data_IF_415025252957
#
_entry.id   IF_415025252957
#
_cell.length_a   1.000
_cell.length_b   1.000
_cell.length_c   1.000
_cell.angle_alpha   90.00
_cell.angle_beta   90.00
_cell.angle_gamma   90.00
#
_symmetry.space_group_name_H-M   'P 1'
#
loop_
_entity.id
_entity.type
_entity.pdbx_description
1 polymer ?
#
# COMPACT_ATOMS: atom_id res chain seq x y z
N UNK A 1 2.75 -7.52 21.06
CA UNK A 1 1.74 -6.89 19.92
C UNK A 1 0.57 -7.29 20.04
N UNK A 2 -0.38 -5.95 19.50
CA UNK A 2 -1.99 -6.22 19.43
C UNK A 2 -2.55 -7.00 18.75
N UNK A 3 -3.11 -8.00 19.54
CA UNK A 3 -4.02 -9.25 18.67
C UNK A 3 -4.82 -8.27 17.32
N UNK A 4 -4.45 -8.67 16.15
CA UNK A 4 -5.29 -8.35 15.03
C UNK A 4 -6.65 -8.54 14.72
N UNK A 5 -7.11 -10.05 15.21
CA UNK A 5 -8.00 -10.76 14.99
C UNK A 5 -9.15 -9.95 15.39
N UNK A 6 -8.93 -9.18 16.63
CA UNK A 6 -10.16 -8.53 17.74
C UNK A 6 -10.25 -7.37 16.74
N UNK A 7 -9.30 -6.83 15.98
CA UNK A 7 -9.94 -5.73 15.48
C UNK A 7 -10.11 -5.44 13.63
N UNK A 8 -10.25 -6.87 13.33
CA UNK A 8 -10.25 -6.68 11.58
C UNK A 8 -11.45 -6.71 11.80
N UNK A 9 -11.93 -5.38 10.41
CA UNK A 9 -13.11 -5.43 9.76
C UNK A 9 -13.30 -6.51 8.65
N UNK A 10 -14.63 -7.31 9.38
CA UNK A 10 -14.63 -8.41 8.22
C UNK A 10 -15.58 -8.04 7.17
N UNK A 11 -16.75 -6.83 7.11
CA UNK A 11 -17.44 -6.49 6.26
C UNK A 11 -16.44 -5.86 5.07
N UNK A 12 -15.63 -5.43 4.79
CA UNK A 12 -14.47 -4.85 3.89
C UNK A 12 -13.59 -6.33 3.49
N UNK A 13 -13.28 -6.34 2.16
CA UNK A 13 -12.20 -7.80 2.11
C UNK A 13 -11.74 -7.88 1.03
N UNK A 14 -10.31 -8.16 0.33
CA UNK A 14 -10.20 -8.20 -0.83
C UNK A 14 -9.76 -6.60 -1.59
N UNK A 15 -9.88 -6.73 -2.95
CA UNK A 15 -8.87 -5.81 -4.09
C UNK A 15 -10.07 -4.42 -3.89
N UNK A 16 -11.00 -4.79 -4.22
CA UNK A 16 -11.79 -3.69 -4.12
C UNK A 16 -12.58 -3.26 -3.21
N UNK A 17 -12.52 -1.78 -3.16
CA UNK A 17 -13.67 -1.03 -1.97
C UNK A 17 -13.65 0.29 -2.41
N UNK A 18 -14.76 0.83 -2.50
CA UNK A 18 -15.44 1.72 -2.84
C UNK A 18 -15.76 2.86 -1.78
N UNK A 19 -16.18 4.00 -1.88
CA UNK A 19 -16.90 4.96 -0.80
C UNK A 19 -18.30 4.26 -0.29
N UNK A 20 -18.78 3.73 -1.70
CA UNK A 20 -20.35 3.29 -1.19
C UNK A 20 -20.50 2.37 -0.64
N UNK A 21 -19.39 1.05 -0.31
CA UNK A 21 -19.68 0.05 0.66
C UNK A 21 -18.71 0.35 1.97
N UNK A 22 -17.72 1.43 1.83
CA UNK A 22 -17.22 2.28 3.27
C UNK A 22 -18.52 2.50 3.95
N UNK A 23 -19.28 3.45 3.21
CA UNK A 23 -20.33 4.40 4.12
C UNK A 23 -21.45 3.17 4.84
N UNK A 24 -21.94 2.22 3.75
CA UNK A 24 -23.31 0.88 3.92
C UNK A 24 -22.42 0.34 4.89
N UNK A 25 -21.09 -0.30 4.87
CA UNK A 25 -20.63 -1.66 5.92
C UNK A 25 -19.99 -0.68 6.82
N UNK A 26 -19.15 0.03 7.59
CA UNK A 26 -18.23 0.52 7.99
C UNK A 26 -18.30 2.00 8.72
N UNK A 27 -18.84 3.06 8.05
CA UNK A 27 -18.39 4.12 8.76
C UNK A 27 -20.30 4.30 9.82
N UNK A 28 -20.89 4.07 9.71
CA UNK A 28 -21.65 3.52 10.70
C UNK A 28 -21.35 2.74 12.01
N UNK A 29 -19.97 2.45 12.43
CA UNK A 29 -19.67 1.64 12.96
C UNK A 29 -18.61 2.61 13.52
N UNK A 30 -18.44 3.79 13.43
CA UNK A 30 -17.05 4.94 13.41
C UNK A 30 -17.91 5.63 14.52
N UNK A 31 -17.22 6.07 16.14
CA UNK A 31 -18.39 6.98 17.00
C UNK A 31 -18.16 8.29 16.44
N UNK A 32 -17.07 8.39 15.82
CA UNK A 32 -16.79 10.04 15.07
C UNK A 32 -17.43 10.86 14.26
N UNK A 33 -17.77 11.43 14.60
CA UNK A 33 -18.56 11.75 13.01
C UNK A 33 -17.95 12.40 11.97
N UNK A 34 -18.60 12.21 10.60
CA UNK A 34 -17.91 12.25 9.70
C UNK A 34 -17.56 13.89 9.22
N UNK A 35 -16.30 14.50 9.44
CA UNK A 35 -16.42 15.69 8.47
C UNK A 35 -15.64 15.53 6.78
N UNK A 36 -17.14 16.40 6.28
CA UNK A 36 -16.32 16.29 4.48
C UNK A 36 -14.99 17.81 4.42
N UNK A 37 -14.51 17.24 4.21
CA UNK A 37 -13.45 17.93 3.73
C UNK A 37 -13.54 18.69 1.91
N UNK A 38 -14.10 18.30 1.08
CA UNK A 38 -14.71 19.05 -0.28
C UNK A 38 -15.34 17.58 -0.78
N UNK A 39 -15.25 17.76 -2.17
CA UNK A 39 -16.28 16.80 -3.00
C UNK A 39 -15.20 16.68 -3.88
N UNK A 40 -15.59 15.20 -4.56
CA UNK A 40 -14.79 15.02 -5.71
C UNK A 40 -15.26 15.69 -7.11
N UNK A 41 -14.68 15.22 -8.45
CA UNK A 41 -15.05 15.19 -9.87
C UNK A 41 -16.46 15.29 -9.75
N UNK A 42 -16.90 14.29 -9.88
CA UNK A 42 -18.25 13.28 -9.59
C UNK A 42 -18.63 13.85 -8.68
N UNK A 43 -18.70 14.69 -7.51
CA UNK A 43 -19.10 15.51 -6.81
C UNK A 43 -19.37 14.54 -5.49
N UNK A 44 -18.54 13.59 -5.18
CA UNK A 44 -19.14 12.70 -4.11
C UNK A 44 -18.27 13.73 -2.86
N UNK A 45 -19.12 13.11 -1.59
CA UNK A 45 -18.55 14.05 -0.50
C UNK A 45 -17.16 13.07 0.24
N UNK A 46 -16.43 13.99 0.12
CA UNK A 46 -14.58 13.38 0.45
C UNK A 46 -14.80 13.30 2.18
N UNK A 47 -14.64 12.13 2.64
CA UNK A 47 -15.11 11.87 4.23
C UNK A 47 -13.86 11.88 5.43
N UNK A 48 -13.61 13.02 5.64
CA UNK A 48 -12.81 12.67 7.17
C UNK A 48 -12.91 12.33 8.87
N UNK A 49 -12.31 11.77 9.27
CA UNK A 49 -12.94 11.55 10.80
C UNK A 49 -11.55 11.91 12.03
N UNK A 50 -11.93 12.03 12.69
CA UNK A 50 -10.86 12.80 14.00
C UNK A 50 -11.54 11.69 15.06
N UNK A 51 -9.60 11.50 15.92
CA UNK A 51 -9.76 10.76 16.84
C UNK A 51 -8.64 11.53 17.93
N UNK A 52 -9.23 11.21 19.19
CA UNK A 52 -8.18 11.51 20.04
C UNK A 52 -8.10 13.04 20.01
N UNK A 53 -7.17 13.71 21.55
CA UNK A 53 -7.55 15.02 21.83
C UNK A 53 -5.98 15.36 22.01
N UNK A 54 -5.28 14.89 21.83
CA UNK A 54 -3.73 15.03 22.16
C UNK A 54 -2.81 16.18 21.26
N UNK A 55 -1.61 16.29 22.46
CA UNK A 55 -1.19 17.44 21.03
C UNK A 55 -0.54 16.92 19.74
N UNK A 56 0.03 15.65 19.86
CA UNK A 56 0.59 15.30 18.61
C UNK A 56 -0.16 15.14 17.42
N UNK A 57 -0.66 15.89 16.39
CA UNK A 57 -1.40 16.15 15.28
C UNK A 57 -0.59 15.21 14.05
N UNK A 58 -1.77 14.07 13.81
CA UNK A 58 -0.86 12.99 12.63
C UNK A 58 -2.39 13.03 11.92
N UNK A 59 -2.21 13.78 10.52
CA UNK A 59 -2.74 13.41 9.35
C UNK A 59 -2.58 12.00 8.30
N UNK A 60 -3.66 11.36 7.90
CA UNK A 60 -3.40 9.89 7.42
C UNK A 60 -4.18 10.12 5.89
N UNK A 61 -4.29 9.64 4.54
CA UNK A 61 -4.85 9.38 3.97
C UNK A 61 -4.55 8.45 3.25
N UNK A 62 -5.99 7.45 2.62
CA UNK A 62 -5.22 6.56 2.07
C UNK A 62 -6.26 6.46 0.51
N UNK A 63 -6.32 5.44 0.00
CA UNK A 63 -7.10 5.32 -1.70
C UNK A 63 -6.88 7.10 -2.34
N UNK A 64 -6.24 7.33 -2.96
CA UNK A 64 -5.98 8.52 -3.51
C UNK A 64 -5.63 7.92 -4.83
N UNK A 65 -5.28 6.77 -5.26
CA UNK A 65 -5.24 6.23 -6.17
C UNK A 65 -6.22 5.08 -5.78
N UNK A 66 -7.12 5.03 -6.36
CA UNK A 66 -8.80 4.21 -6.35
C UNK A 66 -8.90 2.90 -6.45
N UNK A 67 -7.90 2.67 -7.04
CA UNK A 67 -6.98 1.01 -6.92
C UNK A 67 -6.45 0.26 -5.82
N UNK A 68 -6.23 1.25 -4.95
CA UNK A 68 -4.81 0.66 -3.61
C UNK A 68 -5.66 0.61 -2.32
N UNK A 69 -6.61 -0.56 -1.86
CA UNK A 69 -7.28 -0.21 -1.39
C UNK A 69 -7.05 -1.06 0.24
N UNK A 70 -5.62 -1.60 0.34
CA UNK A 70 -5.49 -2.38 1.56
C UNK A 70 -5.22 -1.68 2.09
N UNK A 71 -4.54 -0.48 2.51
CA UNK A 71 -4.22 -0.05 3.48
C UNK A 71 -5.26 1.14 3.85
N UNK A 72 -6.45 1.20 3.03
CA UNK A 72 -7.89 1.88 3.67
C UNK A 72 -8.21 0.65 4.28
N UNK A 73 -8.48 -0.54 4.17
CA UNK A 73 -8.25 -1.62 5.21
C UNK A 73 -7.95 -1.58 6.09
N UNK A 74 -6.42 -1.65 6.37
CA UNK A 74 -5.85 -1.66 7.64
C UNK A 74 -6.34 -0.37 8.63
N UNK A 75 -6.51 0.80 7.84
CA UNK A 75 -7.06 1.79 8.61
C UNK A 75 -8.44 1.45 9.23
N UNK A 76 -9.30 0.87 8.97
CA UNK A 76 -10.67 0.61 9.16
C UNK A 76 -10.17 -0.22 10.36
N UNK A 77 -9.38 -1.47 10.00
CA UNK A 77 -8.61 -2.26 11.40
C UNK A 77 -8.26 -0.90 12.26
N UNK A 78 -7.36 -0.20 12.53
CA UNK A 78 -7.03 0.90 13.11
C UNK A 78 -8.06 1.25 13.87
N UNK A 79 -9.02 1.85 13.23
CA UNK A 79 -10.00 2.50 13.45
C UNK A 79 -10.83 1.78 15.14
N UNK A 80 -11.29 0.27 14.54
CA UNK A 80 -11.82 -0.48 15.26
C UNK A 80 -10.77 -0.48 17.04
N UNK A 81 -9.75 -0.63 16.33
CA UNK A 81 -8.67 -0.40 17.78
C UNK A 81 -8.52 0.57 19.05
N UNK A 82 -8.42 1.86 18.40
CA UNK A 82 -8.70 2.82 18.70
C UNK A 82 -9.71 3.63 19.44
N UNK A 83 -11.18 2.81 19.03
CA UNK A 83 -12.22 3.19 19.55
C UNK A 83 -12.70 1.90 20.81
N UNK A 84 -11.77 1.07 20.59
CA UNK A 84 -11.54 -0.17 22.30
C UNK A 84 -11.14 0.25 23.27
N UNK A 85 -11.69 -0.44 24.41
CA UNK A 85 -10.94 0.01 25.39
C UNK A 85 -9.61 -0.71 26.09
N UNK A 86 -8.57 -1.05 25.11
CA UNK A 86 -7.23 -1.69 25.50
C UNK A 86 -6.51 -0.17 25.95
N UNK A 87 -5.65 -0.55 26.32
CA UNK A 87 -4.63 0.26 27.00
C UNK A 87 -4.12 1.37 26.28
N UNK A 88 -3.28 0.22 25.30
CA UNK A 88 -2.36 1.18 24.56
C UNK A 88 -3.30 2.42 23.18
N UNK A 89 -4.38 1.80 23.11
CA UNK A 89 -5.32 2.46 22.17
C UNK A 89 -5.98 4.07 23.06
N UNK A 90 -6.47 4.08 24.27
CA UNK A 90 -6.23 5.14 25.43
C UNK A 90 -4.85 5.73 25.50
N UNK A 91 -3.92 5.03 25.91
CA UNK A 91 -2.94 6.03 25.48
C UNK A 91 -2.55 7.07 24.31
N UNK A 92 -2.54 6.11 22.87
CA UNK A 92 -2.51 7.05 21.82
C UNK A 92 -3.49 8.12 21.79
N UNK A 93 -4.50 8.13 22.02
CA UNK A 93 -5.76 8.93 22.13
C UNK A 93 -5.43 9.69 22.30
N UNK A 94 -4.96 9.67 23.98
CA UNK A 94 -4.10 10.66 24.43
C UNK A 94 -3.67 11.67 24.54
N UNK A 95 -2.59 11.21 23.55
CA UNK A 95 -1.47 11.70 23.80
C UNK A 95 -1.56 12.52 22.16
N UNK A 96 -1.92 12.11 21.14
CA UNK A 96 -2.42 12.33 19.39
C UNK A 96 -3.91 12.40 19.18
N UNK A 97 -3.59 13.87 18.41
CA UNK A 97 -5.10 14.35 17.45
C UNK A 97 -4.76 13.15 16.22
N UNK A 98 -5.55 12.58 15.90
CA UNK A 98 -5.73 11.66 14.33
C UNK A 98 -6.74 12.01 13.53
N UNK A 99 -6.33 12.45 12.09
CA UNK A 99 -7.22 12.66 11.23
C UNK A 99 -7.01 11.94 10.36
N UNK A 100 -7.87 11.14 9.31
CA UNK A 100 -7.91 10.38 8.96
C UNK A 100 -8.89 10.62 7.82
N UNK A 101 -8.12 10.42 6.36
CA UNK A 101 -9.01 10.21 4.95
C UNK A 101 -9.18 9.03 4.68
N UNK A 102 -10.21 8.24 5.19
CA UNK A 102 -10.08 6.95 4.49
C UNK A 102 -10.39 6.81 3.00
N UNK A 103 -10.50 7.45 2.13
CA UNK A 103 -10.48 6.95 0.56
C UNK A 103 -10.79 8.53 -0.05
N UNK A 104 -9.29 9.16 -0.44
CA UNK A 104 -9.09 10.61 -1.41
C UNK A 104 -10.10 10.29 -2.61
N UNK A 105 -9.96 9.71 -3.16
CA UNK A 105 -10.35 9.31 -4.85
C UNK A 105 -11.80 8.43 -4.93
N UNK A 106 -12.50 9.16 -4.39
CA UNK A 106 -13.70 7.95 -4.66
C UNK A 106 -14.06 7.64 -5.94
N UNK A 107 -14.48 8.59 -6.56
CA UNK A 107 -14.39 8.21 -7.98
C UNK A 107 -13.48 6.99 -9.21
N UNK A 108 -12.46 7.32 -8.36
CA UNK A 108 -10.96 6.44 -9.37
C UNK A 108 -11.27 4.68 -8.54
N UNK A 109 -11.98 5.06 -7.17
CA UNK A 109 -12.26 3.52 -6.64
C UNK A 109 -13.29 2.85 -7.05
N UNK A 110 -14.14 3.61 -7.43
CA UNK A 110 -16.06 3.48 -7.87
C UNK A 110 -15.17 2.67 -9.47
N UNK A 111 -14.20 3.14 -10.09
CA UNK A 111 -14.25 2.11 -11.22
C UNK A 111 -12.86 1.52 -11.26
N UNK A 112 -12.27 0.98 -10.22
CA UNK A 112 -10.78 0.45 -9.87
C UNK A 112 -9.89 0.96 -10.75
N UNK A 113 -9.53 2.72 -10.61
CA UNK A 113 -8.32 3.01 -11.74
C UNK A 113 -7.69 3.64 -10.66
N UNK A 114 -6.53 4.24 -11.24
CA UNK A 114 -5.24 5.20 -10.44
C UNK A 114 -5.32 6.40 -10.35
N UNK A 115 -6.14 7.04 -11.52
CA UNK A 115 -5.92 7.90 -11.67
C UNK A 115 -7.79 8.71 -11.31
N UNK A 116 -8.12 10.06 -11.04
CA UNK A 116 -9.39 10.51 -10.61
C UNK A 116 -10.11 10.12 -12.15
N UNK A 117 -11.39 11.01 -11.71
CA UNK A 117 -12.43 11.20 -13.02
C UNK A 117 -11.94 11.56 -14.21
N UNK A 118 -11.09 12.99 -14.02
CA UNK A 118 -10.39 13.51 -15.13
C UNK A 118 -9.23 13.16 -15.30
N UNK A 119 -8.94 11.88 -15.44
CA UNK A 119 -7.55 10.86 -15.57
C UNK A 119 -6.41 11.55 -14.99
N UNK A 120 -6.49 12.06 -13.83
CA UNK A 120 -4.98 12.87 -13.20
C UNK A 120 -4.94 12.08 -12.42
N UNK A 121 -3.48 11.93 -12.13
CA UNK A 121 -2.74 10.97 -10.93
C UNK A 121 -2.70 12.01 -10.08
N UNK A 122 -3.85 11.81 -8.82
CA UNK A 122 -3.52 13.06 -8.05
C UNK A 122 -2.30 13.07 -7.06
N UNK A 123 -1.44 12.31 -7.13
CA UNK A 123 0.07 11.87 -6.16
C UNK A 123 1.13 12.37 -7.65
N UNK A 124 0.79 13.61 -8.67
CA UNK A 124 1.29 14.50 -9.59
C UNK A 124 0.75 16.05 -9.18
N UNK A 125 -0.41 16.03 -8.98
CA UNK A 125 -0.95 17.07 -8.41
C UNK A 125 -1.12 17.90 -7.63
N UNK A 126 -0.21 17.92 -6.73
CA UNK A 126 0.40 18.62 -5.21
C UNK A 126 0.61 19.59 -5.52
N UNK A 127 1.33 20.48 -6.49
CA UNK A 127 2.18 21.61 -6.82
C UNK A 127 0.70 22.37 -7.53
N UNK A 128 0.55 22.30 -8.24
CA UNK A 128 -0.78 22.80 -9.27
C UNK A 128 -2.09 22.81 -8.59
N UNK A 129 -2.51 21.38 -8.22
CA UNK A 129 -3.86 21.05 -7.31
C UNK A 129 -5.01 21.64 -8.34
N UNK A 130 -4.63 20.94 -9.56
CA UNK A 130 -6.04 21.43 -10.88
C UNK A 130 -7.55 20.54 -10.24
N UNK A 131 -6.74 19.23 -9.49
CA UNK A 131 -8.03 18.47 -8.98
C UNK A 131 -9.26 19.48 -7.53
N UNK A 132 -10.21 18.66 -7.26
CA UNK A 132 -10.80 19.08 -6.32
C UNK A 132 -10.50 18.10 -4.89
N UNK A 133 -9.67 16.96 -5.53
CA UNK A 133 -8.92 15.91 -4.20
C UNK A 133 -8.30 16.75 -3.79
N UNK A 134 -7.26 17.07 -4.63
CA UNK A 134 -5.76 17.35 -4.32
C UNK A 134 -5.93 19.45 -3.41
N UNK A 135 -6.54 19.97 -3.99
CA UNK A 135 -7.17 20.88 -2.89
C UNK A 135 -7.72 20.60 -2.10
N UNK A 136 -8.85 19.34 -1.84
CA UNK A 136 -9.45 19.19 -0.42
C UNK A 136 -8.81 18.88 0.52
N UNK A 137 -7.73 17.99 0.02
CA UNK A 137 -6.36 17.52 0.88
C UNK A 137 -5.60 18.96 1.23
N UNK A 138 -5.14 19.68 0.61
CA UNK A 138 -4.36 20.61 1.08
C UNK A 138 -5.17 21.37 1.92
N UNK A 139 -6.11 21.88 1.77
CA UNK A 139 -6.92 22.71 2.85
C UNK A 139 -7.04 22.00 3.94
N UNK A 140 -7.15 20.44 4.47
CA UNK A 140 -7.35 19.98 5.69
C UNK A 140 -6.11 20.09 5.95
N UNK A 141 -4.83 19.99 5.00
CA UNK A 141 -3.71 19.55 5.82
C UNK A 141 -3.31 21.30 6.53
N UNK A 142 -3.70 22.47 5.96
CA UNK A 142 -4.08 23.42 5.99
C UNK A 142 -4.25 24.29 7.27
N UNK A 143 -5.27 23.36 7.48
CA UNK A 143 -6.41 23.26 8.59
C UNK A 143 -5.94 22.96 10.00
N UNK A 144 -5.02 21.50 9.92
CA UNK A 144 -4.61 20.66 10.91
C UNK A 144 -3.64 21.15 11.05
N UNK A 145 -2.71 21.70 10.84
CA UNK A 145 -1.08 21.83 10.75
C UNK A 145 -0.53 20.94 11.61
N UNK A 146 -0.34 19.60 10.91
CA UNK A 146 0.10 18.24 11.28
C UNK A 146 1.44 18.18 11.68
N UNK A 147 1.65 17.78 12.54
CA UNK A 147 3.03 17.32 12.86
C UNK A 147 3.80 15.80 12.13
N UNK A 148 2.85 15.02 11.71
CA UNK A 148 3.53 13.97 11.14
C UNK A 148 2.08 13.55 10.09
N UNK A 149 2.76 12.94 8.44
CA UNK A 149 1.79 12.58 7.40
C UNK A 149 2.08 11.37 7.13
N UNK A 150 1.04 10.26 7.14
CA UNK A 150 1.18 9.00 6.41
C UNK A 150 0.17 9.18 5.42
N UNK A 151 1.34 8.74 3.82
CA UNK A 151 0.91 8.71 2.85
C UNK A 151 0.30 7.09 2.76
N UNK A 152 -0.76 6.74 2.55
CA UNK A 152 -0.92 5.23 2.67
C UNK A 152 -1.12 4.81 1.27
N UNK A 153 -0.61 4.02 0.45
CA UNK A 153 -0.50 3.62 -0.95
C UNK A 153 -0.68 1.92 -1.14
N UNK A 154 -0.81 1.51 -2.28
CA UNK A 154 -0.25 0.11 -2.42
C UNK A 154 0.70 0.00 -3.28
N UNK A 155 1.71 -0.86 -3.37
CA UNK A 155 2.82 -1.51 -4.54
C UNK A 155 2.09 -2.75 -5.14
N UNK A 156 3.23 -3.14 -6.68
CA UNK A 156 2.63 -4.21 -7.06
C UNK A 156 3.09 -5.34 -6.56
N UNK A 157 2.93 -6.22 -7.47
CA UNK A 157 3.26 -7.97 -6.60
C UNK A 157 4.91 -8.47 -7.37
N UNK A 158 5.53 -7.14 -8.32
CA UNK A 158 6.80 -7.61 -8.72
C UNK A 158 8.16 -7.12 -8.15
N UNK A 159 7.96 -6.32 -6.59
CA UNK A 159 8.79 -5.90 -5.71
C UNK A 159 9.25 -6.83 -4.63
N UNK A 160 10.64 -6.98 -5.27
CA UNK A 160 11.18 -7.86 -4.01
C UNK A 160 11.69 -6.83 -2.88
N UNK A 161 12.27 -6.61 -1.72
CA UNK A 161 13.13 -6.57 -0.80
C UNK A 161 14.57 -6.82 -0.99
N UNK A 162 15.32 -6.04 -1.80
CA UNK A 162 16.14 -5.82 -2.07
C UNK A 162 16.78 -7.22 -3.07
N UNK A 163 17.86 -7.38 -2.90
CA UNK A 163 18.34 -8.45 -4.23
C UNK A 163 17.53 -9.93 -3.52
N UNK A 164 17.02 -10.31 -3.15
CA UNK A 164 16.54 -11.58 -2.57
C UNK A 164 15.15 -12.34 -3.16
N UNK A 165 15.03 -13.32 -2.70
CA UNK A 165 13.95 -13.92 -2.66
C UNK A 165 12.88 -13.89 -2.11
N UNK A 166 12.72 -12.55 -1.30
CA UNK A 166 11.60 -12.00 -0.65
C UNK A 166 11.21 -10.93 -1.35
N UNK A 167 9.34 -11.23 -0.76
CA UNK A 167 8.73 -10.03 -1.63
C UNK A 167 8.98 -9.14 -0.94
N UNK A 168 8.50 -7.78 -1.45
CA UNK A 168 8.52 -6.37 -0.59
C UNK A 168 7.28 -6.49 -0.05
N UNK A 169 6.51 -7.69 1.18
CA UNK A 169 5.29 -7.40 1.90
C UNK A 169 4.98 -5.29 2.54
N UNK A 170 5.90 -5.40 2.67
CA UNK A 170 5.58 -3.66 3.55
C UNK A 170 7.10 -3.06 2.51
N UNK A 171 6.34 -2.14 2.70
CA UNK A 171 7.52 -0.90 2.01
C UNK A 171 7.14 0.36 2.49
N UNK A 172 8.07 1.07 2.65
CA UNK A 172 8.28 2.66 3.12
C UNK A 172 9.43 3.62 2.93
N UNK A 173 8.89 4.76 2.42
CA UNK A 173 9.52 5.97 2.41
C UNK A 173 9.53 7.50 3.35
N UNK A 174 11.05 7.55 3.46
CA UNK A 174 10.83 9.22 3.75
C UNK A 174 10.96 10.17 2.56
N UNK A 175 10.08 10.88 2.03
CA UNK A 175 10.48 11.42 0.83
C UNK A 175 11.36 12.50 0.82
N UNK A 176 11.57 12.70 -0.15
CA UNK A 176 12.72 13.63 -0.71
C UNK A 176 11.93 14.91 -0.62
N UNK A 177 13.00 15.97 0.32
CA UNK A 177 12.81 17.24 0.12
C UNK A 177 13.11 18.73 -0.98
N UNK A 178 13.83 17.91 -1.44
CA UNK A 178 14.48 18.47 -2.95
C UNK A 178 14.99 17.31 -4.04
N UNK A 179 16.17 17.82 -4.53
CA UNK A 179 17.01 16.83 -5.58
C UNK A 179 17.87 16.43 -5.54
N UNK A 180 18.83 17.20 -4.31
CA UNK A 180 19.68 16.33 -3.41
C UNK A 180 19.52 15.63 -3.30
N UNK A 181 18.52 15.43 -2.19
CA UNK A 181 17.76 14.20 -1.32
C UNK A 181 18.25 14.62 -0.33
N UNK A 182 18.94 15.94 0.74
CA UNK A 182 19.14 16.47 2.26
C UNK A 182 18.31 15.57 3.03
N UNK A 183 19.16 14.90 4.04
CA UNK A 183 18.65 14.97 5.25
C UNK A 183 18.08 16.20 6.23
N UNK A 184 17.07 16.78 5.79
CA UNK A 184 16.47 17.73 6.91
C UNK A 184 15.94 17.27 7.80
N UNK A 185 15.58 17.78 9.34
CA UNK A 185 15.34 17.82 10.58
C UNK A 185 14.14 16.70 10.37
N UNK A 186 13.15 17.00 9.74
CA UNK A 186 11.46 16.20 9.16
C UNK A 186 11.79 15.24 8.10
N UNK A 187 12.54 14.78 7.77
CA UNK A 187 13.10 13.62 6.87
C UNK A 187 14.17 12.95 7.64
N UNK A 188 14.99 13.30 8.37
CA UNK A 188 15.36 12.26 9.81
C UNK A 188 14.35 11.65 10.68
N UNK A 189 13.61 12.67 11.28
CA UNK A 189 12.27 12.49 11.87
C UNK A 189 11.54 11.35 11.31
N UNK A 190 11.11 11.38 10.22
CA UNK A 190 10.18 10.46 9.60
C UNK A 190 10.74 9.09 8.87
N UNK A 191 12.38 8.93 8.45
CA UNK A 191 13.34 8.05 8.67
C UNK A 191 13.22 7.27 10.04
N UNK A 192 13.63 8.05 10.73
CA UNK A 192 13.11 7.38 12.22
C UNK A 192 12.28 6.21 12.46
N UNK A 193 11.04 7.02 12.71
CA UNK A 193 10.08 6.63 12.56
C UNK A 193 9.75 5.29 11.74
N UNK A 194 10.26 5.58 10.48
CA UNK A 194 10.19 3.90 9.44
C UNK A 194 11.08 3.30 10.40
N UNK A 195 11.72 3.35 10.74
CA UNK A 195 12.58 2.11 11.41
C UNK A 195 12.47 1.90 12.99
N UNK A 196 11.83 3.00 13.11
CA UNK A 196 10.32 1.81 15.03
C UNK A 196 9.57 1.45 14.05
N UNK A 197 8.63 1.54 13.27
CA UNK A 197 7.70 0.46 12.28
C UNK A 197 8.37 -1.11 11.96
N UNK A 198 9.70 -0.72 10.56
CA UNK A 198 10.59 -1.65 10.35
C UNK A 198 11.28 -2.85 11.75
N UNK A 199 11.79 -2.30 13.07
CA UNK A 199 11.85 -3.35 13.68
C UNK A 199 10.80 -4.44 14.21
N UNK A 200 9.44 -3.55 14.87
CA UNK A 200 8.75 -4.50 15.19
C UNK A 200 8.24 -5.59 13.67
N UNK A 201 7.85 -5.17 12.71
CA UNK A 201 7.60 -5.75 11.23
C UNK A 201 8.47 -6.85 11.29
N UNK A 202 9.93 -6.61 11.23
CA UNK A 202 11.10 -7.68 11.18
C UNK A 202 11.11 -9.20 12.14
N UNK A 203 10.36 -8.97 13.43
CA UNK A 203 9.96 -10.02 13.66
C UNK A 203 8.18 -10.86 13.47
N UNK A 204 7.42 -10.31 12.73
CA UNK A 204 6.74 -10.45 11.82
C UNK A 204 6.71 -11.52 10.35
N UNK A 205 7.82 -10.65 9.61
CA UNK A 205 7.74 -10.90 8.71
C UNK A 205 9.40 -10.38 7.47
N UNK A 206 10.57 -10.84 8.34
CA UNK A 206 11.66 -11.05 8.63
C UNK A 206 12.31 -10.68 6.90
N UNK A 207 12.72 -9.82 6.81
CA UNK A 207 13.31 -9.21 5.42
C UNK A 207 12.24 -9.09 4.25
N UNK A 208 11.14 -8.87 4.65
CA UNK A 208 10.37 -8.65 3.95
C UNK A 208 9.84 -7.16 3.68
N UNK A 209 10.50 -6.22 4.50
CA UNK A 209 10.58 -4.53 4.25
C UNK A 209 11.62 -4.18 3.77
N UNK A 210 11.13 -3.15 3.10
CA UNK A 210 11.33 -2.76 1.83
C UNK A 210 11.77 -0.89 1.76
N UNK A 211 12.48 -0.50 0.70
CA UNK A 211 12.31 1.07 0.68
C UNK A 211 12.26 1.42 -0.80
N UNK A 212 11.28 2.25 -0.86
CA UNK A 212 11.01 2.91 -1.95
C UNK A 212 12.36 3.96 -2.66
N UNK A 213 12.57 4.08 -4.07
CA UNK A 213 13.34 5.12 -4.42
C UNK A 213 12.69 6.58 -4.32
N UNK A 214 13.54 7.38 -3.93
CA UNK A 214 13.54 8.79 -3.21
C UNK A 214 14.20 9.73 -3.76
N UNK A 215 13.34 9.44 -5.50
CA UNK A 215 13.61 10.61 -6.03
C UNK A 215 12.51 11.60 -6.15
N UNK A 216 13.56 12.80 -5.91
CA UNK A 216 12.45 14.22 -6.23
C UNK A 216 11.46 14.24 -7.05
N UNK A 217 10.16 14.77 -6.88
CA UNK A 217 9.05 15.05 -7.57
C UNK A 217 8.18 16.01 -6.50
N UNK A 218 8.40 16.92 -6.77
CA UNK A 218 8.08 18.26 -6.09
C UNK A 218 6.05 18.21 -6.33
N UNK A 219 5.92 17.25 -7.18
CA UNK A 219 4.03 16.96 -7.74
C UNK A 219 3.70 16.11 -6.91
N UNK A 220 4.40 15.28 -6.42
CA UNK A 220 4.11 13.93 -5.32
C UNK A 220 3.73 14.54 -4.14
N UNK A 221 3.10 14.15 -3.59
CA UNK A 221 1.78 14.74 -2.32
C UNK A 221 2.67 14.62 -1.02
N UNK A 222 3.82 13.21 -1.11
CA UNK A 222 4.50 12.98 0.18
C UNK A 222 5.81 14.32 -0.33
N UNK A 223 6.12 14.40 -1.24
CA UNK A 223 7.66 15.30 -1.16
C UNK A 223 7.35 16.74 -1.13
N UNK A 224 5.95 16.97 -1.73
CA UNK A 224 5.21 17.98 -1.48
C UNK A 224 5.20 18.65 0.08
N UNK A 225 4.30 17.66 0.77
CA UNK A 225 4.37 17.91 2.30
C UNK A 225 5.68 18.11 3.33
N UNK A 226 6.60 17.03 2.45
CA UNK A 226 8.32 16.57 3.16
C UNK A 226 8.31 18.59 3.26
N UNK A 227 8.02 19.24 1.64
CA UNK A 227 9.04 20.70 1.76
C UNK A 227 8.23 21.45 2.71
N UNK A 228 7.30 21.21 3.12
CA UNK A 228 6.61 22.46 3.98
C UNK A 228 6.71 22.50 5.79
N UNK A 229 7.62 21.58 5.71
CA UNK A 229 8.33 21.29 6.91
C UNK A 229 7.58 19.98 8.10
N UNK A 230 7.08 19.48 7.48
CA UNK A 230 5.92 17.91 8.27
C UNK A 230 6.74 16.58 8.04
N UNK A 231 7.24 15.91 8.84
CA UNK A 231 7.59 14.52 8.37
C UNK A 231 6.46 13.97 7.71
N UNK A 232 6.76 13.31 6.46
CA UNK A 232 6.07 12.43 5.72
C UNK A 232 6.53 10.86 5.76
N UNK A 233 5.47 9.84 5.63
CA UNK A 233 5.97 8.55 5.96
C UNK A 233 4.96 7.94 4.88
N UNK A 234 5.54 7.61 3.47
CA UNK A 234 4.92 6.52 2.72
C UNK A 234 4.59 5.61 2.92
N UNK A 235 4.02 4.52 3.07
CA UNK A 235 3.49 3.36 3.16
C UNK A 235 3.31 2.76 1.85
N UNK A 236 3.72 1.63 1.70
CA UNK A 236 3.49 0.85 0.42
C UNK A 236 3.38 -0.56 1.22
N UNK A 237 1.29 -1.30 0.57
CA UNK A 237 1.15 -2.29 0.99
C UNK A 237 2.04 -3.56 -0.41
N UNK A 238 2.73 -3.91 -0.57
CA UNK A 238 2.84 -5.32 -0.89
C UNK A 238 2.16 -6.39 -1.10
N UNK A 239 2.99 -7.46 -1.63
CA UNK A 239 2.38 -8.50 -1.88
C UNK A 239 3.29 -9.42 -0.86
N UNK A 240 2.24 -10.18 0.20
CA UNK A 240 3.05 -11.65 0.64
C UNK A 240 2.56 -12.79 0.13
N UNK A 241 3.06 -13.72 0.37
CA UNK A 241 3.27 -14.80 -0.66
C UNK A 241 1.91 -15.81 -0.77
N UNK A 242 0.98 -15.39 -1.93
CA UNK A 242 -0.51 -16.42 -1.74
C UNK A 242 -1.43 -15.72 -1.47
N UNK A 243 -0.69 -14.39 -1.02
CA UNK A 243 -1.82 -13.40 -0.72
C UNK A 243 -2.34 -12.20 -1.60
N UNK A 244 -3.16 -12.84 -2.47
CA UNK A 244 -3.49 -11.81 -3.55
C UNK A 244 -4.65 -11.50 -3.44
N UNK A 245 -5.68 -11.61 -2.73
CA UNK A 245 -6.77 -10.58 -1.69
C UNK A 245 -6.08 -9.65 -0.31
N UNK A 246 -5.01 -9.64 -0.44
CA UNK A 246 -4.03 -8.46 0.54
C UNK A 246 -4.14 -8.55 1.50
N UNK A 247 -4.70 -9.86 2.75
CA UNK A 247 -5.61 -10.05 3.54
C UNK A 247 -4.40 -10.05 4.78
N UNK A 248 -2.93 -10.42 4.53
CA UNK A 248 -2.08 -10.73 5.04
C UNK A 248 -1.38 -9.57 5.02
N UNK A 249 -0.94 -8.53 4.18
CA UNK A 249 0.02 -7.79 4.00
C UNK A 249 -1.44 -6.34 4.87
N UNK A 250 -2.56 -6.68 5.23
CA UNK A 250 -2.85 -5.58 5.63
C UNK A 250 -3.48 -5.61 6.59
N UNK A 251 -3.04 -6.84 7.67
CA UNK A 251 -2.55 -7.09 8.90
C UNK A 251 -0.89 -6.26 9.42
N UNK A 252 -0.25 -6.37 8.64
CA UNK A 252 1.39 -6.12 8.56
C UNK A 252 0.77 -4.32 8.34
N UNK A 253 0.54 -3.75 7.61
CA UNK A 253 0.15 -2.62 7.61
C UNK A 253 -0.64 -2.21 8.86
N UNK A 254 -1.79 -2.63 9.60
CA UNK A 254 -2.26 -2.50 10.75
C UNK A 254 -1.35 -2.55 11.75
N UNK A 255 -0.10 -3.18 11.94
CA UNK A 255 0.55 -3.47 12.85
C UNK A 255 1.89 -2.30 12.78
N UNK A 256 1.89 -1.75 11.73
CA UNK A 256 2.88 -0.49 11.41
C UNK A 256 2.48 0.77 11.22
N UNK A 257 0.90 0.91 11.33
CA UNK A 257 0.48 2.28 11.77
C UNK A 257 0.22 2.14 13.15
N UNK A 258 0.09 0.93 14.01
CA UNK A 258 -0.10 1.25 15.68
C UNK A 258 1.27 1.46 16.14
N UNK A 259 2.50 0.76 15.61
CA UNK A 259 3.56 0.70 16.05
C UNK A 259 4.52 2.54 15.88
N UNK A 260 3.83 3.28 14.58
CA UNK A 260 3.92 4.58 14.07
C UNK A 260 3.05 5.11 15.24
N UNK A 261 2.08 5.24 15.98
CA UNK A 261 1.03 6.12 16.42
C UNK A 261 1.52 5.90 17.90
N UNK A 262 2.27 5.11 17.76
CA UNK A 262 2.48 4.50 19.47
C UNK A 262 3.81 5.01 19.87
N UNK A 263 5.10 5.32 18.92
CA UNK A 263 6.01 5.61 18.78
C UNK A 263 6.18 7.30 18.89
N UNK A 264 5.04 7.89 18.03
CA UNK A 264 4.91 9.34 18.55
C UNK A 264 4.10 9.56 19.46
N UNK A 265 3.31 8.66 20.16
CA UNK A 265 2.22 8.92 21.33
C UNK A 265 3.22 9.18 22.64
N UNK A 266 4.77 8.24 22.73
CA UNK A 266 5.62 7.81 23.41
C UNK A 266 6.38 8.81 23.66
N UNK A 267 6.53 9.79 22.32
CA UNK A 267 7.58 10.83 22.16
C UNK A 267 8.91 10.15 21.62
N UNK A 268 9.14 9.05 20.94
CA UNK A 268 10.37 8.00 21.26
C UNK A 268 10.98 8.01 19.55
N UNK A 269 10.40 9.02 18.79
CA UNK A 269 11.02 8.97 17.24
C UNK A 269 12.83 9.44 17.33
N UNK A 270 13.15 9.85 18.34
CA UNK A 270 14.42 10.29 18.47
C UNK A 270 15.34 9.18 18.92
N UNK A 271 14.83 7.84 19.45
CA UNK A 271 15.55 6.69 20.51
C UNK A 271 15.89 6.10 18.87
N UNK A 272 15.39 6.26 17.93
CA UNK A 272 16.07 5.53 16.56
C UNK A 272 17.06 6.23 15.73
N UNK A 273 17.80 5.63 15.07
CA UNK A 273 19.06 6.08 14.40
C UNK A 273 18.32 6.18 12.94
N UNK A 274 18.86 7.31 11.87
CA UNK A 274 18.76 7.12 10.52
C UNK A 274 19.82 6.42 9.71
N UNK A 275 21.01 6.16 10.61
CA UNK A 275 21.40 4.72 9.90
C UNK A 275 21.03 3.39 9.70
N UNK A 276 20.10 3.16 10.80
CA UNK A 276 19.48 1.91 10.35
C UNK A 276 18.20 1.88 9.31
N UNK A 277 18.04 3.15 8.76
CA UNK A 277 16.88 3.04 8.07
C UNK A 277 17.23 3.01 6.81
N UNK A 278 18.96 3.63 6.40
CA UNK A 278 19.90 2.90 5.12
C UNK A 278 19.86 1.34 4.91
N UNK A 279 19.60 0.55 6.25
CA UNK A 279 20.13 -0.45 6.40
C UNK A 279 18.85 -1.69 5.47
N UNK A 280 17.69 -0.84 5.74
CA UNK A 280 16.06 -1.28 5.16
C UNK A 280 16.94 -1.38 3.78
N UNK A 281 16.47 -3.00 3.06
CA UNK A 281 17.15 -2.85 1.41
C UNK A 281 16.00 -1.82 0.41
N UNK A 282 16.51 -1.43 -0.13
CA UNK A 282 16.14 -0.56 -1.88
C UNK A 282 15.58 -1.93 -2.37
N UNK A 283 13.89 -1.45 -3.14
CA UNK A 283 12.88 -2.45 -3.55
C UNK A 283 13.76 -2.83 -4.52
N UNK A 284 13.88 -3.93 -5.24
CA UNK A 284 13.83 -4.68 -6.59
C UNK A 284 12.44 -5.07 -7.40
N UNK A 285 12.76 -4.95 -9.02
CA UNK A 285 11.58 -5.65 -10.05
C UNK A 285 12.01 -7.46 -10.19
N UNK A 286 12.04 -8.02 -9.08
CA UNK A 286 12.54 -9.56 -8.91
C UNK A 286 11.53 -10.40 -9.53
N UNK A 287 9.79 -10.07 -8.83
CA UNK A 287 8.71 -11.05 -8.91
C UNK A 287 8.55 -11.13 -9.88
N UNK A 288 7.72 -12.10 -10.51
CA UNK A 288 6.82 -12.49 -11.33
C UNK A 288 5.82 -12.94 -10.64
N UNK A 289 4.28 -13.07 -10.72
CA UNK A 289 3.76 -14.12 -9.90
C UNK A 289 3.26 -15.56 -10.55
N UNK A 290 3.53 -16.18 -11.75
CA UNK A 290 4.03 -17.22 -12.38
C UNK A 290 4.70 -17.37 -12.86
N UNK A 291 6.10 -18.22 -12.29
CA UNK A 291 6.92 -19.07 -13.19
C UNK A 291 6.66 -20.51 -13.72
N UNK A 292 6.61 -20.42 -15.37
CA UNK A 292 6.22 -21.53 -15.87
C UNK A 292 7.83 -22.05 -16.78
N UNK A 293 8.13 -23.35 -16.11
CA UNK A 293 9.34 -24.01 -16.41
C UNK A 293 8.60 -25.31 -17.80
N UNK A 294 9.76 -25.23 -18.68
CA UNK A 294 8.84 -26.30 -20.05
C UNK A 294 7.51 -25.63 -20.74
N UNK A 295 7.47 -25.14 -20.62
CA UNK A 295 6.34 -24.29 -21.12
C UNK A 295 5.92 -24.85 -22.50
N UNK A 296 7.04 -25.22 -23.17
CA UNK A 296 7.03 -25.99 -24.90
C UNK A 296 6.34 -27.46 -24.50
N UNK A 297 6.08 -27.91 -23.28
CA UNK A 297 5.01 -29.02 -23.16
C UNK A 297 3.56 -28.65 -23.37
N UNK A 298 3.02 -27.32 -22.84
CA UNK A 298 1.93 -26.89 -23.06
C UNK A 298 1.78 -26.54 -24.50
N UNK A 299 2.84 -25.98 -24.77
CA UNK A 299 2.78 -25.37 -26.40
C UNK A 299 3.91 -25.25 -27.40
N UNK A 300 4.16 -26.28 -28.20
CA UNK A 300 5.30 -26.75 -28.91
C UNK A 300 6.02 -25.04 -29.45
N UNK A 301 5.42 -24.21 -29.46
CA UNK A 301 6.11 -22.50 -30.17
C UNK A 301 6.94 -22.00 -28.71
N UNK A 302 6.93 -22.15 -27.61
CA UNK A 302 7.84 -22.43 -27.03
C UNK A 302 9.26 -22.72 -26.87
N UNK A 303 10.33 -22.41 -27.16
CA UNK A 303 11.38 -23.12 -27.21
C UNK A 303 11.72 -23.97 -26.07
N UNK A 304 12.51 -25.13 -26.17
CA UNK A 304 12.94 -25.52 -25.24
C UNK A 304 14.15 -24.81 -24.33
N UNK A 305 14.00 -25.51 -22.69
CA UNK A 305 14.58 -24.53 -21.96
C UNK A 305 14.33 -23.13 -21.68
N UNK A 306 13.37 -22.34 -22.21
CA UNK A 306 12.52 -21.26 -21.77
C UNK A 306 11.92 -21.36 -20.56
N UNK A 307 12.12 -20.64 -20.01
CA UNK A 307 10.85 -20.11 -18.61
C UNK A 307 10.22 -18.94 -19.21
N UNK A 308 8.47 -19.32 -19.06
CA UNK A 308 7.61 -17.72 -19.31
C UNK A 308 7.54 -16.91 -17.88
N UNK A 309 7.22 -16.29 -17.61
CA UNK A 309 7.52 -15.31 -16.65
C UNK A 309 6.04 -13.94 -16.69
N UNK A 310 4.87 -15.02 -15.99
CA UNK A 310 3.63 -14.09 -16.01
C UNK A 310 3.12 -13.23 -14.80
N UNK A 311 2.59 -12.22 -15.41
CA UNK A 311 2.21 -11.24 -14.37
C UNK A 311 0.53 -11.05 -14.38
N UNK A 312 0.18 -10.71 -13.21
CA UNK A 312 -1.54 -10.57 -12.78
C UNK A 312 -1.65 -8.92 -13.72
N UNK A 313 -2.44 -9.29 -14.44
CA UNK A 313 -3.38 -8.06 -14.83
C UNK A 313 -4.56 -7.97 -14.10
N UNK A 314 -4.99 -6.68 -13.09
CA UNK A 314 -6.15 -6.40 -12.29
C UNK A 314 -7.33 -5.75 -13.21
N UNK A 315 -8.25 -6.64 -12.91
CA UNK A 315 -9.57 -5.97 -14.26
C UNK A 315 -11.16 -6.01 -13.23
N UNK A 316 -11.56 -4.98 -13.00
CA UNK A 316 -12.70 -5.35 -12.39
C UNK A 316 -13.67 -5.69 -12.84
N UNK A 317 -14.41 -7.19 -13.02
CA UNK A 317 -15.56 -7.31 -13.71
C UNK A 317 -16.88 -8.12 -12.46
N UNK A 318 -17.83 -7.68 -12.98
CA UNK A 318 -19.10 -7.45 -12.04
C UNK A 318 -18.77 -7.30 -10.24
N UNK A 319 -18.31 -6.22 -10.03
CA UNK A 319 -17.74 -5.39 -8.69
C UNK A 319 -16.89 -6.82 -8.25
N UNK A 320 -15.86 -7.13 -8.73
CA UNK A 320 -14.89 -8.13 -8.49
C UNK A 320 -13.70 -7.60 -9.05
N UNK A 321 -12.33 -7.83 -8.44
CA UNK A 321 -11.01 -7.79 -8.90
C UNK A 321 -10.77 -9.54 -9.78
N UNK A 322 -10.50 -9.86 -11.09
CA UNK A 322 -9.89 -10.94 -11.33
C UNK A 322 -8.73 -10.46 -11.91
N UNK A 323 -7.91 -11.47 -11.69
CA UNK A 323 -6.42 -11.79 -12.24
C UNK A 323 -6.30 -12.36 -13.71
N UNK A 324 -5.86 -11.62 -14.27
CA UNK A 324 -5.63 -11.92 -15.86
C UNK A 324 -4.44 -11.92 -15.96
N UNK A 325 -3.82 -13.24 -16.31
CA UNK A 325 -2.48 -13.38 -16.74
C UNK A 325 -2.19 -13.04 -18.20
N UNK A 326 -0.42 -12.31 -17.85
CA UNK A 326 0.04 -11.85 -19.32
C UNK A 326 1.35 -12.05 -19.31
N UNK A 327 1.90 -12.62 -20.43
CA UNK A 327 3.28 -13.24 -20.45
C UNK A 327 4.00 -11.82 -20.24
N UNK A 328 4.79 -11.70 -19.41
CA UNK A 328 5.65 -10.47 -19.20
C UNK A 328 7.18 -10.52 -19.63
N UNK A 329 7.50 -11.93 -19.34
CA UNK A 329 8.87 -11.93 -20.20
C UNK A 329 9.42 -13.70 -20.32
N UNK A 330 10.25 -13.77 -21.46
CA UNK A 330 10.47 -15.35 -21.92
C UNK A 330 12.02 -15.23 -21.92
N UNK A 331 12.62 -16.26 -21.16
CA UNK A 331 13.57 -16.44 -21.44
C UNK A 331 14.75 -17.27 -20.29
N UNK A 332 15.94 -17.14 -19.84
CA UNK A 332 16.46 -17.90 -18.62
C UNK A 332 15.89 -17.36 -17.06
N UNK A 333 15.22 -16.03 -17.35
CA UNK A 333 14.64 -15.82 -16.05
C UNK A 333 15.57 -15.73 -14.52
N UNK A 334 17.16 -15.50 -14.96
CA UNK A 334 18.10 -15.72 -13.86
C UNK A 334 18.30 -14.39 -13.22
N UNK A 335 17.93 -14.97 -12.11
CA UNK A 335 17.87 -13.71 -10.81
C UNK A 335 16.74 -13.25 -10.67
N UNK A 336 15.62 -14.02 -11.21
CA UNK A 336 14.17 -13.59 -10.96
C UNK A 336 13.24 -14.49 -10.39
N UNK A 337 12.17 -14.46 -9.45
CA UNK A 337 11.53 -15.15 -8.94
C UNK A 337 10.33 -15.18 -9.19
N UNK A 338 9.30 -16.46 -8.68
CA UNK A 338 7.95 -16.07 -8.87
C UNK A 338 7.43 -16.44 -7.87
N UNK A 339 6.30 -16.05 -7.42
CA UNK A 339 5.42 -16.06 -6.02
C UNK A 339 5.01 -17.73 -5.90
N UNK A 340 4.41 -17.90 -7.52
CA UNK A 340 4.34 -19.54 -7.84
C UNK A 340 5.19 -20.19 -8.85
N UNK A 341 6.11 -21.38 -8.49
CA UNK A 341 6.77 -22.05 -9.88
C UNK A 341 5.68 -23.02 -10.12
N UNK A 342 5.76 -23.18 -11.59
CA UNK A 342 5.08 -24.05 -12.29
C UNK A 342 6.08 -25.34 -13.08
N UNK A 343 6.62 -26.18 -12.76
CA UNK A 343 7.04 -26.76 -13.66
C UNK A 343 6.37 -27.94 -14.49
N UNK A 344 6.01 -27.91 -16.04
CA UNK A 344 5.73 -29.23 -17.11
C UNK A 344 6.20 -30.10 -17.30
N UNK A 345 5.01 -31.06 -16.29
CA UNK A 345 6.44 -32.83 -16.44
C UNK A 345 6.14 -33.50 -17.65
N UNK A 346 4.68 -33.32 -18.08
CA UNK A 346 4.42 -34.07 -19.27
C UNK A 346 3.20 -33.50 -20.08
N UNK A 347 2.78 -33.88 -21.26
CA UNK A 347 1.87 -33.78 -22.19
C UNK A 347 0.63 -34.00 -21.85
N UNK A 348 0.34 -34.78 -20.71
CA UNK A 348 -1.00 -35.13 -20.09
C UNK A 348 -1.21 -34.70 -18.37
N UNK A 349 -0.13 -34.20 -18.01
CA UNK A 349 -0.54 -34.06 -16.82
C UNK A 349 0.30 -32.57 -16.68
N UNK A 350 0.53 -31.17 -16.77
CA UNK A 350 1.52 -30.10 -16.94
C UNK A 350 1.25 -29.30 -15.65
N UNK A 351 1.17 -29.71 -14.36
CA UNK A 351 1.13 -29.38 -12.99
C UNK A 351 0.80 -28.41 -12.47
N UNK A 352 -0.57 -28.04 -13.21
CA UNK A 352 -1.32 -26.47 -13.06
C UNK A 352 -2.40 -27.46 -12.27
N UNK A 353 -2.81 -26.60 -11.47
CA UNK A 353 -4.46 -26.54 -10.34
C UNK A 353 -5.13 -26.36 -11.23
N UNK A 354 -6.62 -26.65 -10.66
CA UNK A 354 -7.36 -25.89 -10.93
C UNK A 354 -7.56 -24.07 -10.67
N UNK A 355 -6.96 -23.34 -9.99
CA UNK A 355 -6.68 -22.56 -9.91
C UNK A 355 -5.90 -21.91 -10.72
N UNK A 356 -4.94 -22.32 -11.59
CA UNK A 356 -4.16 -21.94 -12.73
C UNK A 356 -4.73 -22.35 -14.16
N UNK A 357 -6.32 -22.12 -14.06
CA UNK A 357 -6.83 -22.10 -15.17
C UNK A 357 -6.95 -21.59 -16.43
N UNK A 358 -6.60 -20.14 -16.09
CA UNK A 358 -6.48 -18.70 -17.00
C UNK A 358 -5.06 -18.87 -17.74
N UNK A 359 -4.22 -19.27 -16.41
CA UNK A 359 -2.74 -19.34 -16.88
C UNK A 359 -2.00 -20.24 -18.20
N UNK A 360 -3.11 -21.75 -17.85
CA UNK A 360 -2.79 -22.61 -18.76
C UNK A 360 -3.09 -22.23 -20.36
N UNK A 361 -4.61 -21.65 -19.72
CA UNK A 361 -5.12 -21.31 -21.34
C UNK A 361 -4.61 -19.93 -21.99
N UNK A 362 -3.57 -18.95 -21.05
CA UNK A 362 -2.67 -18.32 -21.71
C UNK A 362 -1.54 -18.71 -22.64
N UNK A 363 -1.21 -19.97 -21.96
CA UNK A 363 0.11 -20.72 -22.86
C UNK A 363 -0.42 -21.37 -24.22
N UNK A 364 -1.41 -21.87 -24.12
CA UNK A 364 -2.08 -22.87 -24.81
C UNK A 364 -2.45 -21.94 -26.33
N UNK A 365 -3.26 -20.83 -25.65
CA UNK A 365 -3.20 -19.79 -26.78
C UNK A 365 -2.53 -19.05 -27.21
N UNK A 366 -1.46 -19.37 -26.81
CA UNK A 366 -0.37 -18.64 -27.30
C UNK A 366 0.24 -18.41 -29.03
N UNK A 367 0.04 -17.53 -28.99
CA UNK A 367 0.34 -17.13 -30.79
C UNK A 367 1.38 -16.39 -30.95
N UNK A 368 2.64 -16.31 -31.74
CA UNK A 368 3.73 -15.82 -31.85
C UNK A 368 4.03 -14.29 -32.30
#
# INVERSE_FOLDING_TARGET
>A
MVNYSLFKEDSIKGRYVTLAQLQNHFFSKIRSEAIYIGKSVKGENIPAFQFGHGKFKVLMWSQMHGNESTTTKAVCDMIHFLQSEDVLAKHILSKCSITVVPILNPDGAEVYTRINHNEVDLNRDAKDRTQPESQALRKLFKKIHPQYCFNLHDQRTLFSAGNTQKPATVSFLSPSSNVERDITPTREAAMKLIVAMNYDLQELIPGQVGRYDDGFNENCTGDSFQTTGTPTILFEAGHYAEDYEREKTREYIFHALIKGLQTIADNQVNEFSTNDYFKIPENRKLFFDVVVWHANKVNPKFKEGVKVGIRFKEVLIDDKIEFIPEIAEKGTLEGYFGHKLIECIDSKDFGFSSKDKKVLELLQNFDV
#
